data_IF_180096325603
#
_entry.id   IF_180096325603
#
_cell.length_a   1.000
_cell.length_b   1.000
_cell.length_c   1.000
_cell.angle_alpha   90.00
_cell.angle_beta   90.00
_cell.angle_gamma   90.00
#
_symmetry.space_group_name_H-M   'P 1'
#
loop_
_entity.id
_entity.type
_entity.pdbx_description
1 polymer ?
#
# COMPACT_ATOMS: atom_id res chain seq x y z
N UNK A 1 -2.40 17.42 14.95
CA UNK A 1 -1.38 17.11 13.62
C UNK A 1 -2.46 15.96 12.65
N UNK A 2 -2.92 16.00 11.73
CA UNK A 2 -3.53 14.86 11.10
C UNK A 2 -2.35 13.81 10.51
N UNK A 3 -2.39 12.92 11.33
CA UNK A 3 -1.47 11.55 10.85
C UNK A 3 -2.00 10.73 9.85
N UNK A 4 -1.35 10.33 8.66
CA UNK A 4 -1.94 9.56 7.73
C UNK A 4 -1.30 8.05 8.33
N UNK A 5 -2.55 7.05 8.33
CA UNK A 5 -1.89 5.96 8.98
C UNK A 5 -2.20 4.51 7.40
N UNK A 6 -1.31 4.32 7.23
CA UNK A 6 -2.18 3.32 6.17
C UNK A 6 -1.85 1.76 6.63
N UNK A 7 -2.52 0.90 6.59
CA UNK A 7 -2.69 -0.14 6.61
C UNK A 7 -2.28 -1.13 5.34
N UNK A 8 -1.41 -2.01 5.53
CA UNK A 8 -0.89 -2.82 4.15
C UNK A 8 -0.78 -4.41 4.13
N UNK A 9 -1.95 -5.38 3.36
CA UNK A 9 -2.08 -6.47 3.63
C UNK A 9 -1.02 -6.79 2.04
N UNK A 10 -0.11 -7.58 2.07
CA UNK A 10 0.81 -8.01 1.06
C UNK A 10 -0.02 -9.92 0.94
N UNK A 11 0.27 -9.72 -0.80
CA UNK A 11 -0.36 -11.12 -0.74
C UNK A 11 1.06 -11.72 -1.75
N UNK A 12 1.25 -12.70 -1.34
CA UNK A 12 2.58 -13.10 -2.10
C UNK A 12 2.68 -14.28 -3.30
N UNK A 13 3.76 -14.62 -3.94
CA UNK A 13 3.23 -15.37 -5.03
C UNK A 13 3.48 -16.70 -4.37
N UNK A 14 2.47 -17.69 -4.91
CA UNK A 14 1.22 -18.97 -4.45
C UNK A 14 0.74 -18.51 -3.10
N UNK A 15 0.57 -17.80 -2.49
CA UNK A 15 -1.16 -17.03 -1.61
C UNK A 15 -2.43 -16.74 -2.01
N UNK A 16 -3.13 -17.82 -2.10
CA UNK A 16 -4.39 -17.91 -2.28
C UNK A 16 -5.23 -16.56 -1.63
N UNK A 17 -4.95 -16.68 -0.51
CA UNK A 17 -5.47 -15.36 0.56
C UNK A 17 -4.53 -14.87 1.46
N UNK A 18 -4.36 -13.60 2.03
CA UNK A 18 -3.81 -12.53 3.07
C UNK A 18 -3.54 -13.82 4.16
N UNK A 19 -2.07 -14.24 4.28
CA UNK A 19 -1.80 -14.81 5.10
C UNK A 19 -1.84 -14.29 6.88
N UNK A 20 -2.43 -14.13 8.14
CA UNK A 20 -2.54 -13.36 8.84
C UNK A 20 -1.20 -12.66 9.56
N UNK A 21 -0.40 -12.78 8.87
CA UNK A 21 0.87 -12.51 9.67
C UNK A 21 1.81 -11.25 8.94
N UNK A 22 1.21 -10.84 8.08
CA UNK A 22 2.17 -9.64 7.37
C UNK A 22 1.21 -8.06 7.38
N UNK A 23 0.17 -7.81 8.22
CA UNK A 23 -0.22 -6.43 8.69
C UNK A 23 0.91 -5.40 8.55
N UNK A 24 1.21 -4.68 7.40
CA UNK A 24 2.29 -3.92 8.47
C UNK A 24 1.64 -2.15 8.05
N UNK A 25 2.12 -1.71 9.06
CA UNK A 25 1.14 -0.29 9.75
C UNK A 25 2.53 0.60 9.30
N UNK A 26 2.01 1.74 8.22
CA UNK A 26 3.12 2.49 7.76
C UNK A 26 2.49 3.94 8.88
N UNK A 27 3.35 5.01 9.51
CA UNK A 27 2.27 6.10 9.53
C UNK A 27 3.53 6.80 9.43
N UNK A 28 3.14 8.25 9.07
CA UNK A 28 3.61 9.33 8.40
C UNK A 28 3.34 10.96 9.18
N UNK A 29 4.10 11.16 9.80
CA UNK A 29 4.34 12.32 10.66
C UNK A 29 4.67 13.57 10.13
N UNK A 30 3.20 13.97 9.34
CA UNK A 30 3.17 14.98 8.51
C UNK A 30 4.22 16.51 8.83
N UNK A 31 5.35 16.18 7.66
CA UNK A 31 5.96 17.74 7.87
C UNK A 31 4.97 18.95 6.95
N UNK A 32 5.17 19.56 8.15
CA UNK A 32 4.43 21.26 7.47
C UNK A 32 4.10 21.33 6.45
N UNK A 33 4.67 20.95 4.99
CA UNK A 33 5.09 21.78 3.89
C UNK A 33 4.02 20.96 2.59
N UNK A 34 3.76 19.78 3.04
CA UNK A 34 3.67 18.76 1.62
C UNK A 34 2.13 18.58 2.03
N UNK A 35 1.19 18.59 0.51
CA UNK A 35 -0.35 18.42 0.65
C UNK A 35 -0.74 16.62 0.87
N UNK A 36 -1.57 16.29 1.22
CA UNK A 36 -2.09 15.24 2.06
C UNK A 36 -2.11 14.30 0.40
N UNK A 37 -2.11 13.97 -0.45
CA UNK A 37 -2.13 13.43 -1.62
C UNK A 37 -0.78 13.41 -2.19
N UNK A 38 0.06 14.13 -2.00
CA UNK A 38 1.64 13.78 -2.55
C UNK A 38 1.90 13.11 -0.92
N UNK A 39 1.60 13.13 0.08
CA UNK A 39 2.37 11.81 1.05
C UNK A 39 1.92 10.93 0.68
N UNK A 40 0.53 10.90 0.20
CA UNK A 40 -0.04 9.93 -0.01
C UNK A 40 0.33 8.74 -0.87
N UNK A 41 0.92 9.50 -2.51
CA UNK A 41 1.47 9.12 -3.55
C UNK A 41 2.78 8.43 -3.13
N UNK A 42 3.65 9.23 -2.50
CA UNK A 42 4.85 9.05 -1.47
C UNK A 42 4.96 7.70 -1.12
N UNK A 43 4.09 7.49 -0.12
CA UNK A 43 4.14 6.29 0.70
C UNK A 43 3.55 5.21 0.09
N UNK A 44 2.59 5.19 -1.11
CA UNK A 44 2.00 4.02 -1.79
C UNK A 44 3.33 3.64 -2.76
N UNK A 45 4.01 4.72 -3.35
CA UNK A 45 5.39 4.07 -3.96
C UNK A 45 6.28 3.44 -3.14
N UNK A 46 6.31 4.08 -1.79
CA UNK A 46 7.00 3.30 -0.67
C UNK A 46 6.81 2.01 -0.82
N UNK A 47 5.58 1.88 -0.24
CA UNK A 47 5.33 0.59 -0.28
C UNK A 47 5.33 -0.29 -1.67
N UNK A 48 4.68 0.46 -2.85
CA UNK A 48 5.08 -0.66 -3.81
C UNK A 48 6.37 -0.63 -4.55
N UNK A 49 7.72 -0.11 -4.16
CA UNK A 49 9.04 -0.45 -3.90
C UNK A 49 9.40 -1.69 -2.83
N UNK A 50 8.74 -1.28 -1.79
CA UNK A 50 8.99 -2.63 -0.70
C UNK A 50 8.45 -4.12 -1.04
N UNK A 51 7.42 -3.89 -1.58
CA UNK A 51 6.42 -4.70 -1.52
C UNK A 51 6.29 -5.59 -3.01
N UNK A 52 7.32 -5.26 -3.93
CA UNK A 52 7.74 -5.63 -5.35
C UNK A 52 7.53 -7.11 -5.60
N UNK A 53 7.86 -7.57 -4.27
CA UNK A 53 7.59 -9.26 -4.91
C UNK A 53 6.28 -9.74 -4.56
N UNK A 54 5.35 -9.20 -4.37
CA UNK A 54 4.51 -9.52 -4.21
C UNK A 54 3.41 -9.90 -5.43
N UNK A 55 2.37 -10.63 -5.20
CA UNK A 55 1.44 -10.32 -6.41
C UNK A 55 0.16 -9.48 -6.31
N UNK A 56 -0.14 -9.38 -5.19
CA UNK A 56 -0.86 -8.43 -5.19
C UNK A 56 -0.82 -7.49 -3.99
N UNK A 57 -0.85 -5.83 -3.33
CA UNK A 57 -0.99 -5.32 -2.47
C UNK A 57 -1.75 -4.49 -2.19
N UNK A 58 -3.03 -4.99 -0.83
CA UNK A 58 -4.05 -4.10 -0.36
C UNK A 58 -3.79 -3.14 0.38
N UNK A 59 -4.13 -1.50 -0.02
CA UNK A 59 -3.65 -0.45 1.09
C UNK A 59 -5.03 0.28 1.56
N UNK A 60 -4.95 0.37 2.79
CA UNK A 60 -6.23 0.49 3.55
C UNK A 60 -5.85 2.17 4.43
N UNK A 61 -6.67 2.70 4.15
CA UNK A 61 -6.54 3.68 5.18
C UNK A 61 -7.70 4.14 5.85
N UNK A 62 -8.01 3.99 7.40
CA UNK A 62 -8.85 3.50 8.51
C UNK A 62 -9.26 2.78 8.33
N UNK A 63 -9.16 1.89 7.55
CA UNK A 63 -9.93 0.86 7.21
C UNK A 63 -11.08 0.59 5.92
N UNK A 64 -10.25 1.67 5.14
CA UNK A 64 -11.01 1.49 4.05
C UNK A 64 -9.96 1.07 2.79
N UNK A 65 -10.02 0.65 2.30
CA UNK A 65 -8.95 0.19 0.30
C UNK A 65 -9.52 1.25 0.38
N UNK A 66 -7.70 1.66 0.27
CA UNK A 66 -7.58 3.26 -0.92
C UNK A 66 -6.80 2.62 -2.51
N UNK A 67 -6.52 1.73 -2.28
CA UNK A 67 -5.80 1.36 -3.33
C UNK A 67 -5.94 -0.17 -3.80
N UNK A 68 -5.26 -0.63 -4.91
CA UNK A 68 -4.93 -2.02 -4.61
C UNK A 68 -3.83 -2.09 -5.79
N UNK A 69 -2.82 -2.82 -4.99
CA UNK A 69 -1.42 -2.52 -6.61
C UNK A 69 -1.12 -4.42 -6.71
N UNK A 70 -1.53 -4.44 -8.08
CA UNK A 70 -1.41 -5.93 -8.59
C UNK A 70 -0.24 -6.04 -9.34
N UNK A 71 0.46 -7.19 -9.47
CA UNK A 71 1.70 -7.48 -9.58
C UNK A 71 1.39 -8.11 -11.65
N UNK A 72 0.52 -7.50 -12.59
CA UNK A 72 0.44 -8.16 -13.91
C UNK A 72 2.50 -9.33 -14.39
N UNK A 73 1.71 -10.40 -14.89
CA UNK A 73 2.42 -10.91 -15.19
C UNK A 73 3.94 -10.67 -16.33
N UNK A 74 3.53 -9.23 -16.46
CA UNK A 74 4.56 -8.18 -17.63
C UNK A 74 4.38 -6.68 -17.24
N UNK A 75 3.81 -6.05 -16.32
CA UNK A 75 3.91 -4.85 -15.58
C UNK A 75 2.65 -4.98 -14.71
N UNK A 76 2.63 -3.72 -13.54
CA UNK A 76 1.49 -3.66 -12.74
C UNK A 76 0.53 -2.47 -13.26
N UNK A 77 -0.32 -2.86 -13.60
CA UNK A 77 -1.26 -1.97 -14.38
C UNK A 77 -2.99 -1.80 -13.68
N UNK A 78 -3.39 -0.11 -13.31
CA UNK A 78 -4.54 -0.01 -12.64
C UNK A 78 -5.90 -0.56 -13.30
N UNK A 79 -6.61 -1.39 -12.34
CA UNK A 79 -8.12 -1.68 -12.77
C UNK A 79 -8.82 -0.78 -12.16
N UNK A 80 -9.52 -0.03 -13.02
CA UNK A 80 -11.07 0.94 -12.66
C UNK A 80 -12.12 0.19 -12.75
#
# INVERSE_FOLDING_TARGET
MEEITLDVIPIYKNEIFPTKNEYMHFVNKKEESISKTKTLEHMIQQISDLFYECNCVIILEKGKVIEILVKEKSMLTRCY
#
